data_IF_830354219243
#
_entry.id   IF_830354219243
#
_cell.length_a   1.000
_cell.length_b   1.000
_cell.length_c   1.000
_cell.angle_alpha   90.00
_cell.angle_beta   90.00
_cell.angle_gamma   90.00
#
_symmetry.space_group_name_H-M   'P 1'
#
loop_
_entity.id
_entity.type
_entity.pdbx_description
1 polymer ?
#
# COMPACT_ATOMS: atom_id res chain seq x y z
N UNK A 1 66.26 29.95 46.04
CA UNK A 1 65.41 28.06 45.93
C UNK A 1 65.36 28.54 44.39
N UNK A 2 65.67 29.87 43.55
CA UNK A 2 65.10 29.84 42.19
C UNK A 2 66.10 29.37 40.78
N UNK A 3 67.27 28.67 41.09
CA UNK A 3 68.11 28.58 40.12
C UNK A 3 68.06 26.74 39.98
N UNK A 4 67.50 26.31 40.36
CA UNK A 4 67.17 24.54 40.04
C UNK A 4 66.01 24.28 39.32
N UNK A 5 65.15 25.17 39.13
CA UNK A 5 63.89 25.00 37.83
C UNK A 5 64.31 25.52 36.83
N UNK A 6 65.61 26.53 36.50
CA UNK A 6 65.90 26.87 35.16
C UNK A 6 67.19 26.45 34.77
N UNK A 7 67.88 25.73 35.58
CA UNK A 7 68.87 24.81 34.75
C UNK A 7 68.33 23.29 34.37
N UNK A 8 69.06 23.05 32.57
CA UNK A 8 68.50 22.28 31.59
C UNK A 8 67.43 22.78 31.42
N UNK A 9 66.66 24.03 31.21
CA UNK A 9 65.41 24.46 30.71
C UNK A 9 65.41 24.02 29.31
N UNK A 10 66.18 23.59 28.18
CA UNK A 10 66.27 23.28 27.03
C UNK A 10 66.22 21.87 27.28
N UNK A 11 66.98 21.23 27.80
CA UNK A 11 66.58 19.72 28.26
C UNK A 11 64.88 19.23 28.14
N UNK A 12 64.79 20.18 29.18
CA UNK A 12 63.02 19.98 29.90
C UNK A 12 62.00 20.21 28.52
N UNK A 13 62.37 20.98 27.46
CA UNK A 13 61.65 21.43 26.80
C UNK A 13 61.57 20.67 25.61
N UNK A 14 62.80 19.87 25.34
CA UNK A 14 62.82 19.02 23.99
C UNK A 14 62.03 17.28 24.83
N UNK A 15 62.43 17.71 26.01
CA UNK A 15 61.79 15.77 26.59
C UNK A 15 60.13 16.42 26.69
N UNK A 16 59.56 17.85 26.78
CA UNK A 16 58.29 17.93 26.80
C UNK A 16 58.00 17.40 25.19
N UNK A 17 58.50 18.00 24.09
CA UNK A 17 58.23 18.27 22.80
C UNK A 17 58.29 16.50 22.67
N UNK A 18 59.44 15.77 22.96
CA UNK A 18 59.35 14.24 22.24
C UNK A 18 58.39 13.43 23.16
N UNK A 19 57.83 14.11 24.02
CA UNK A 19 56.48 13.27 25.08
C UNK A 19 55.38 13.34 24.17
N UNK A 20 55.17 14.95 23.57
CA UNK A 20 54.12 15.38 22.86
C UNK A 20 54.18 14.64 21.33
N UNK A 21 55.31 14.28 20.72
CA UNK A 21 55.49 13.94 19.51
C UNK A 21 55.39 12.46 19.91
N UNK A 22 55.59 11.69 20.88
CA UNK A 22 55.71 9.77 21.05
C UNK A 22 54.20 10.19 21.33
N UNK A 23 53.28 10.94 21.98
CA UNK A 23 51.98 11.05 22.04
C UNK A 23 50.86 11.36 21.06
N UNK A 24 51.33 11.54 20.12
CA UNK A 24 50.86 12.11 18.42
C UNK A 24 50.90 10.87 17.99
N UNK A 25 52.35 10.22 18.12
CA UNK A 25 52.64 8.91 17.35
C UNK A 25 51.73 7.85 17.95
N UNK A 26 51.42 7.28 18.79
CA UNK A 26 51.03 6.80 20.04
C UNK A 26 49.29 6.34 19.25
N UNK A 27 48.69 8.34 19.21
CA UNK A 27 47.27 8.62 18.62
C UNK A 27 47.05 8.36 17.74
N UNK A 28 48.12 8.24 16.21
CA UNK A 28 47.87 7.76 15.03
C UNK A 28 48.16 6.34 14.47
N UNK A 29 48.84 5.58 15.69
CA UNK A 29 48.96 4.51 14.91
C UNK A 29 47.74 3.50 15.68
N UNK A 30 47.15 3.76 17.07
CA UNK A 30 45.62 3.61 17.56
C UNK A 30 44.78 3.89 16.52
N UNK A 31 44.09 2.93 15.87
CA UNK A 31 43.28 2.40 15.24
C UNK A 31 41.96 2.09 15.51
N UNK A 32 41.74 2.74 16.42
CA UNK A 32 40.76 1.84 17.08
C UNK A 32 39.94 0.97 16.28
N UNK A 33 39.07 -0.23 16.42
CA UNK A 33 38.28 -0.69 15.65
C UNK A 33 36.93 -0.57 16.19
N UNK A 34 35.90 -0.31 15.61
CA UNK A 34 34.41 0.19 16.11
C UNK A 34 33.51 -0.49 16.01
N UNK A 35 32.61 -0.90 16.10
CA UNK A 35 31.72 -2.15 15.63
C UNK A 35 30.24 -1.33 15.96
N UNK A 36 28.96 -1.40 14.48
CA UNK A 36 27.95 -0.76 14.49
C UNK A 36 27.38 -1.24 13.96
N UNK A 37 26.11 -1.56 13.77
CA UNK A 37 24.76 -2.41 13.54
C UNK A 37 23.97 -1.13 12.43
N UNK A 38 23.31 -1.96 11.23
CA UNK A 38 22.67 -0.78 10.56
C UNK A 38 21.96 -1.65 9.81
N UNK A 39 20.61 -1.41 9.46
CA UNK A 39 19.34 -1.70 9.04
C UNK A 39 19.07 -1.43 7.41
N UNK A 40 19.56 -1.76 6.17
CA UNK A 40 19.67 -1.35 4.76
C UNK A 40 18.69 -2.20 4.51
N UNK A 41 17.50 -1.65 3.47
CA UNK A 41 17.23 -2.75 2.80
C UNK A 41 17.83 -3.90 2.28
N UNK A 42 16.83 -4.77 2.45
CA UNK A 42 17.11 -6.12 1.15
C UNK A 42 16.59 -6.01 -0.19
N UNK A 43 17.52 -5.77 -1.18
CA UNK A 43 17.42 -6.04 -2.57
C UNK A 43 17.68 -7.47 -3.00
N UNK A 44 16.80 -8.07 -3.43
CA UNK A 44 16.83 -9.23 -4.90
C UNK A 44 17.02 -8.89 -5.73
N UNK A 45 18.01 -9.78 -6.18
CA UNK A 45 18.87 -10.03 -7.22
C UNK A 45 18.18 -11.47 -8.09
N UNK A 46 18.28 -11.25 -9.41
CA UNK A 46 17.88 -12.34 -10.32
C UNK A 46 16.90 -12.66 -10.18
N UNK A 47 15.35 -12.07 -10.13
CA UNK A 47 13.85 -12.80 -9.91
C UNK A 47 13.72 -13.52 -11.42
N UNK A 48 14.53 -13.69 -12.23
CA UNK A 48 14.12 -14.24 -13.71
C UNK A 48 14.09 -15.42 -13.28
N UNK A 49 15.04 -16.14 -12.32
CA UNK A 49 15.01 -17.56 -12.16
C UNK A 49 13.89 -18.24 -11.24
N UNK A 50 12.90 -17.42 -11.26
CA UNK A 50 11.71 -17.76 -10.21
C UNK A 50 10.76 -17.63 -11.55
N UNK A 51 10.75 -16.29 -11.53
CA UNK A 51 9.40 -15.79 -12.82
C UNK A 51 9.66 -16.86 -14.20
N UNK A 52 10.42 -16.88 -14.77
CA UNK A 52 10.64 -17.80 -16.16
C UNK A 52 10.12 -19.38 -15.76
N UNK A 53 9.59 -19.48 -14.96
CA UNK A 53 9.52 -20.73 -14.25
C UNK A 53 7.45 -20.62 -13.90
N UNK A 54 7.26 -19.52 -13.86
CA UNK A 54 5.62 -19.43 -13.81
C UNK A 54 5.43 -19.04 -12.72
N UNK A 55 6.91 -19.16 -11.60
CA UNK A 55 6.59 -18.88 -10.52
C UNK A 55 6.57 -17.31 -9.93
N UNK A 56 6.05 -16.87 -8.98
CA UNK A 56 6.98 -15.46 -7.87
C UNK A 56 7.30 -16.02 -6.59
N UNK A 57 8.12 -14.97 -5.58
CA UNK A 57 8.30 -15.96 -4.80
C UNK A 57 7.91 -14.56 -3.88
N UNK A 58 8.14 -14.66 -2.35
CA UNK A 58 8.11 -13.79 -1.28
C UNK A 58 8.93 -14.34 -0.33
N UNK A 59 9.19 -13.11 0.59
CA UNK A 59 10.73 -12.81 1.68
C UNK A 59 9.93 -13.43 2.33
N UNK A 60 10.18 -14.51 3.60
CA UNK A 60 9.33 -15.19 4.78
C UNK A 60 9.13 -14.07 5.70
N UNK A 61 8.06 -13.63 6.10
CA UNK A 61 7.98 -13.10 7.37
C UNK A 61 8.29 -11.23 6.74
N UNK A 62 7.90 -11.17 5.18
CA UNK A 62 7.94 -9.65 4.89
C UNK A 62 8.44 -8.77 5.36
N UNK A 63 9.66 -9.66 5.81
CA UNK A 63 11.04 -8.67 5.84
C UNK A 63 11.87 -8.19 5.02
N UNK A 64 11.99 -6.60 4.98
CA UNK A 64 12.16 -5.81 4.44
C UNK A 64 14.18 -5.10 4.51
N UNK A 65 14.36 -5.39 5.86
CA UNK A 65 15.52 -4.77 6.46
C UNK A 65 15.79 -5.73 6.69
N UNK A 66 17.50 -5.79 7.01
CA UNK A 66 18.26 -6.79 7.68
C UNK A 66 19.44 -6.14 8.30
N UNK A 67 19.64 -6.29 9.77
CA UNK A 67 20.63 -5.85 10.74
C UNK A 67 21.99 -6.44 9.98
N UNK A 68 23.43 -5.41 9.80
CA UNK A 68 24.11 -5.59 9.23
C UNK A 68 25.17 -4.84 10.42
N UNK A 69 26.10 -5.85 10.88
CA UNK A 69 27.13 -5.63 12.09
C UNK A 69 27.78 -4.99 10.82
N UNK A 70 28.62 -4.18 11.13
CA UNK A 70 29.86 -3.76 10.50
C UNK A 70 31.44 -3.60 11.56
N UNK A 71 32.11 -4.16 11.45
CA UNK A 71 33.54 -3.41 12.04
C UNK A 71 34.82 -3.05 11.25
N UNK A 72 34.76 -1.83 11.03
CA UNK A 72 35.51 -0.73 10.73
C UNK A 72 36.56 -0.43 11.96
N UNK A 73 37.47 0.96 11.08
CA UNK A 73 38.58 1.68 12.11
C UNK A 73 37.21 3.05 12.37
N UNK A 74 37.31 3.66 13.39
CA UNK A 74 36.55 4.51 13.76
C UNK A 74 36.25 5.67 12.77
N UNK A 75 37.70 6.63 12.37
CA UNK A 75 37.66 7.71 10.66
C UNK A 75 36.28 6.96 9.97
N UNK A 76 36.39 5.78 9.51
CA UNK A 76 35.85 4.78 8.20
C UNK A 76 34.01 4.38 8.63
N UNK A 77 34.12 4.02 9.80
CA UNK A 77 32.69 4.21 10.51
C UNK A 77 32.18 5.38 10.57
N UNK A 78 32.70 6.63 10.81
CA UNK A 78 31.84 7.78 10.83
C UNK A 78 31.24 8.16 9.63
N UNK A 79 32.26 7.33 8.52
CA UNK A 79 31.56 8.00 7.37
C UNK A 79 30.32 7.14 6.54
N UNK A 80 30.47 5.96 6.77
CA UNK A 80 29.36 5.25 6.57
C UNK A 80 28.33 5.14 6.82
N UNK A 81 27.16 5.24 5.70
CA UNK A 81 25.67 5.63 6.28
C UNK A 81 24.84 4.41 5.67
N UNK A 82 23.53 4.24 5.76
CA UNK A 82 23.01 3.16 6.22
C UNK A 82 22.52 2.94 4.52
N UNK A 83 22.65 3.99 3.43
CA UNK A 83 22.12 3.70 2.16
C UNK A 83 23.46 3.56 1.83
N UNK A 84 24.72 3.60 2.01
CA UNK A 84 25.96 3.21 1.24
C UNK A 84 26.17 1.59 1.75
N UNK A 85 24.85 0.97 2.60
CA UNK A 85 25.36 -0.71 2.60
C UNK A 85 24.03 -1.34 1.46
N UNK A 86 24.77 -2.43 0.87
CA UNK A 86 23.95 -3.15 -0.22
C UNK A 86 24.26 -4.27 0.43
N UNK A 87 22.79 -4.56 1.03
CA UNK A 87 22.08 -6.09 0.98
C UNK A 87 21.79 -6.98 -0.25
N UNK A 88 22.46 -7.60 -0.49
CA UNK A 88 22.16 -8.56 -1.40
C UNK A 88 21.36 -9.77 -1.53
N UNK A 89 20.34 -10.77 -1.95
CA UNK A 89 20.08 -11.74 -1.97
C UNK A 89 19.88 -12.28 -3.28
N UNK A 90 20.82 -13.20 -3.85
CA UNK A 90 20.66 -13.41 -5.32
C UNK A 90 20.08 -14.70 -5.33
N UNK A 91 18.93 -14.94 -6.00
CA UNK A 91 18.11 -16.38 -6.29
C UNK A 91 18.97 -17.54 -7.17
N UNK A 92 19.68 -16.85 -7.70
CA UNK A 92 20.70 -18.31 -7.92
C UNK A 92 21.41 -18.87 -7.01
N UNK A 93 21.85 -18.22 -5.96
CA UNK A 93 22.51 -19.15 -4.93
C UNK A 93 21.37 -19.92 -3.58
N UNK A 94 19.46 -19.03 -4.52
CA UNK A 94 18.79 -20.29 -3.58
C UNK A 94 18.55 -21.58 -2.96
N UNK A 95 19.20 -22.48 -2.20
CA UNK A 95 19.06 -23.52 -1.81
C UNK A 95 17.43 -24.19 -0.86
N UNK A 96 16.73 -24.88 -1.46
CA UNK A 96 15.73 -25.36 -0.30
C UNK A 96 14.80 -23.97 0.16
N UNK A 97 14.73 -22.59 -0.36
CA UNK A 97 14.48 -21.65 0.28
C UNK A 97 14.82 -20.92 0.91
N UNK A 98 16.03 -21.51 0.94
CA UNK A 98 17.13 -20.01 1.88
C UNK A 98 18.04 -19.93 0.96
N UNK A 99 18.16 -18.12 0.92
CA UNK A 99 18.88 -17.02 -0.01
C UNK A 99 20.51 -16.32 1.06
N UNK A 100 21.62 -16.78 0.96
CA UNK A 100 22.54 -15.98 1.62
C UNK A 100 22.44 -14.68 0.89
N UNK A 101 22.38 -13.77 2.06
CA UNK A 101 22.14 -12.49 1.71
C UNK A 101 24.08 -11.68 2.09
N UNK A 102 24.43 -10.62 1.07
CA UNK A 102 25.92 -10.45 0.70
C UNK A 102 25.46 -9.08 0.79
N UNK A 103 26.95 -8.71 1.69
CA UNK A 103 27.29 -7.38 1.97
C UNK A 103 28.27 -6.72 1.37
N UNK A 104 28.20 -5.50 0.78
CA UNK A 104 28.68 -4.35 0.15
C UNK A 104 28.04 -3.37 0.64
N UNK A 105 29.87 -2.66 1.01
CA UNK A 105 29.48 -1.48 1.28
C UNK A 105 29.97 0.13 0.32
N UNK A 106 29.38 0.25 -0.53
CA UNK A 106 29.56 1.28 -1.80
C UNK A 106 30.77 2.27 -1.25
N UNK A 107 31.79 2.38 -2.23
CA UNK A 107 33.29 3.75 -1.45
C UNK A 107 33.52 3.29 -0.46
N UNK A 108 33.68 1.99 -0.17
CA UNK A 108 34.88 1.59 1.18
C UNK A 108 35.11 -0.01 0.90
N UNK A 109 34.98 -0.19 0.11
CA UNK A 109 35.77 -1.71 -0.50
C UNK A 109 37.02 -1.98 0.00
N UNK A 110 37.47 -2.54 1.35
CA UNK A 110 38.47 -2.92 1.15
C UNK A 110 38.90 -2.46 2.63
N UNK A 111 37.99 -1.10 3.13
CA UNK A 111 38.36 0.07 4.17
C UNK A 111 37.52 -0.63 5.58
N UNK A 112 36.76 -1.74 5.05
CA UNK A 112 36.31 -2.11 6.56
C UNK A 112 36.82 -4.06 6.87
N UNK A 113 36.74 -3.76 8.04
CA UNK A 113 37.00 -5.55 8.56
C UNK A 113 36.16 -6.65 8.36
N UNK A 114 34.99 -6.47 8.34
CA UNK A 114 33.63 -7.09 8.35
C UNK A 114 32.30 -6.43 8.45
N UNK A 115 31.52 -7.24 7.97
CA UNK A 115 30.03 -6.64 7.45
C UNK A 115 29.34 -7.91 7.35
N UNK A 116 28.47 -8.35 8.64
CA UNK A 116 27.72 -9.09 8.44
C UNK A 116 26.16 -9.20 8.88
N UNK A 117 25.54 -9.70 7.44
CA UNK A 117 24.18 -9.94 7.67
C UNK A 117 23.54 -10.70 9.09
N UNK A 118 22.26 -10.26 9.80
CA UNK A 118 21.35 -11.13 10.73
C UNK A 118 20.41 -10.95 10.73
N UNK A 119 19.96 -12.26 9.97
CA UNK A 119 20.65 -13.17 9.74
C UNK A 119 21.53 -13.41 8.22
N UNK A 120 21.90 -14.58 8.21
CA UNK A 120 23.03 -14.66 7.20
C UNK A 120 21.92 -14.78 5.80
N UNK A 121 21.19 -15.73 6.08
CA UNK A 121 20.41 -15.92 4.90
C UNK A 121 18.83 -15.43 5.43
N UNK A 122 18.03 -15.36 3.86
CA UNK A 122 16.43 -14.75 4.41
C UNK A 122 16.08 -16.58 3.47
N UNK A 123 14.74 -16.08 4.05
CA UNK A 123 13.44 -17.38 3.59
C UNK A 123 12.74 -16.89 2.89
N UNK A 124 12.57 -17.36 1.09
CA UNK A 124 12.29 -17.16 0.54
C UNK A 124 10.96 -18.54 0.49
N UNK A 125 9.79 -18.22 0.33
CA UNK A 125 8.83 -19.09 -0.17
C UNK A 125 8.20 -18.78 -1.48
N UNK A 126 8.03 -19.69 -3.05
CA UNK A 126 8.28 -19.77 -4.00
C UNK A 126 6.22 -20.35 -4.32
N UNK A 127 5.73 -19.78 -5.00
CA UNK A 127 4.43 -19.88 -5.32
C UNK A 127 4.45 -19.55 -6.83
N UNK A 128 3.27 -20.66 -7.24
CA UNK A 128 2.74 -21.03 -8.40
C UNK A 128 2.14 -19.22 -8.46
N UNK A 129 2.35 -18.58 -10.09
CA UNK A 129 1.16 -18.05 -10.65
C UNK A 129 0.09 -18.46 -11.33
N UNK A 130 -1.12 -17.91 -11.20
CA UNK A 130 -2.42 -18.28 -11.02
C UNK A 130 -3.38 -17.95 -11.77
N UNK A 131 -3.89 -17.82 -13.11
CA UNK A 131 -4.93 -16.88 -13.56
C UNK A 131 -6.25 -17.19 -12.46
N UNK A 132 -7.46 -16.15 -12.54
CA UNK A 132 -8.66 -16.57 -11.77
C UNK A 132 -9.52 -15.70 -12.40
N UNK A 133 -10.98 -15.92 -13.11
CA UNK A 133 -11.75 -14.62 -12.77
C UNK A 133 -12.58 -14.38 -11.89
N UNK A 134 -12.67 -13.32 -11.95
CA UNK A 134 -13.94 -12.39 -10.93
C UNK A 134 -14.54 -11.61 -11.52
N UNK A 135 -16.00 -11.53 -10.53
CA UNK A 135 -17.08 -10.56 -11.08
C UNK A 135 -16.34 -9.30 -10.97
N UNK A 136 -16.70 -8.36 -11.24
CA UNK A 136 -16.64 -7.14 -11.13
C UNK A 136 -18.16 -6.24 -10.66
N UNK A 137 -17.85 -5.74 -9.60
CA UNK A 137 -19.31 -5.03 -9.15
C UNK A 137 -18.68 -3.25 -8.96
N UNK A 138 -19.72 -2.84 -9.62
CA UNK A 138 -19.80 -1.31 -9.85
C UNK A 138 -20.28 -0.69 -8.36
N UNK A 139 -19.33 0.23 -7.98
CA UNK A 139 -20.01 1.45 -6.76
C UNK A 139 -20.04 2.75 -7.13
N UNK A 140 -20.79 3.24 -7.05
CA UNK A 140 -20.72 4.96 -7.08
C UNK A 140 -20.28 5.75 -6.20
N UNK A 141 -19.60 6.67 -6.29
CA UNK A 141 -19.12 7.98 -5.34
C UNK A 141 -19.90 9.41 -5.96
N UNK A 142 -19.76 10.05 -5.08
CA UNK A 142 -20.18 11.68 -4.96
C UNK A 142 -21.83 11.69 -5.13
N UNK A 143 -22.52 12.73 -5.20
CA UNK A 143 -23.88 13.15 -4.88
C UNK A 143 -24.31 13.74 -6.91
N UNK A 144 -25.40 13.02 -6.86
CA UNK A 144 -26.34 13.36 -7.89
C UNK A 144 -26.85 14.46 -8.14
N UNK A 145 -27.44 15.15 -9.16
CA UNK A 145 -28.29 16.35 -9.34
C UNK A 145 -29.48 15.86 -8.30
N UNK A 146 -29.83 16.93 -7.91
CA UNK A 146 -31.41 16.90 -6.96
C UNK A 146 -32.38 16.85 -7.92
N UNK A 147 -32.96 15.70 -7.35
CA UNK A 147 -34.11 14.91 -8.11
C UNK A 147 -34.00 13.51 -9.05
N UNK A 148 -32.27 13.06 -8.69
CA UNK A 148 -32.32 11.70 -8.63
C UNK A 148 -31.61 10.76 -7.67
N UNK A 149 -31.88 9.72 -8.38
CA UNK A 149 -31.10 8.59 -7.23
C UNK A 149 -30.81 7.33 -8.47
N UNK A 150 -29.45 6.78 -7.87
CA UNK A 150 -29.06 5.22 -8.52
C UNK A 150 -30.29 4.15 -8.84
N UNK A 151 -30.97 4.21 -10.03
CA UNK A 151 -31.69 2.72 -9.76
C UNK A 151 -30.80 1.57 -10.28
N UNK A 152 -29.73 1.65 -11.33
CA UNK A 152 -28.66 0.36 -11.59
C UNK A 152 -27.11 1.05 -11.95
N UNK A 153 -26.53 0.27 -11.60
CA UNK A 153 -25.03 0.37 -11.64
C UNK A 153 -24.50 -1.42 -12.88
N UNK A 154 -24.20 -1.38 -13.78
CA UNK A 154 -23.96 -2.24 -14.52
C UNK A 154 -21.86 -1.91 -14.62
N UNK A 155 -21.28 -3.10 -14.81
CA UNK A 155 -20.01 -3.05 -14.63
C UNK A 155 -19.89 -3.74 -16.45
N UNK A 156 -19.10 -3.33 -17.18
CA UNK A 156 -18.66 -4.24 -18.76
C UNK A 156 -16.81 -3.29 -18.62
N UNK A 157 -16.55 -5.06 -18.88
CA UNK A 157 -16.62 -6.06 -18.50
C UNK A 157 -17.25 -6.61 -16.80
N UNK A 158 -18.25 -7.48 -16.93
CA UNK A 158 -18.59 -8.06 -15.79
C UNK A 158 -17.89 -8.92 -14.84
N UNK A 159 -16.67 -9.31 -15.79
CA UNK A 159 -16.03 -9.95 -14.92
C UNK A 159 -14.43 -9.82 -15.91
N UNK A 160 -13.02 -9.96 -14.96
CA UNK A 160 -11.99 -9.49 -15.25
C UNK A 160 -11.45 -10.61 -14.70
N UNK A 161 -10.33 -11.35 -15.75
CA UNK A 161 -8.55 -12.16 -15.27
C UNK A 161 -7.93 -11.49 -14.57
N UNK A 162 -7.67 -12.04 -13.53
CA UNK A 162 -6.65 -11.61 -12.39
C UNK A 162 -5.70 -12.58 -12.51
N UNK A 163 -4.26 -12.61 -12.67
CA UNK A 163 -2.96 -13.16 -12.49
C UNK A 163 -2.35 -12.28 -11.49
N UNK A 164 -1.57 -13.63 -10.23
CA UNK A 164 -0.96 -13.26 -9.47
C UNK A 164 -0.62 -14.70 -8.64
N UNK A 165 -0.06 -14.46 -7.57
CA UNK A 165 0.40 -15.66 -6.48
C UNK A 165 -0.78 -16.34 -6.26
N UNK A 166 -0.77 -17.50 -5.98
CA UNK A 166 -2.21 -18.77 -5.77
C UNK A 166 -2.29 -17.62 -4.04
N UNK A 167 -1.93 -17.75 -2.94
CA UNK A 167 -2.34 -17.06 -2.08
C UNK A 167 -3.11 -15.86 -2.41
N UNK A 168 -2.55 -14.88 -3.20
CA UNK A 168 -3.20 -13.51 -2.99
C UNK A 168 -4.04 -13.62 -4.03
N UNK A 169 -4.57 -14.55 -4.94
CA UNK A 169 -5.82 -14.57 -5.46
C UNK A 169 -6.76 -15.64 -4.68
N UNK A 170 -6.42 -16.45 -3.34
CA UNK A 170 -7.18 -16.98 -2.63
C UNK A 170 -7.93 -15.76 -1.58
N UNK A 171 -6.93 -14.69 -1.46
CA UNK A 171 -7.88 -13.80 -0.27
C UNK A 171 -9.22 -12.43 -1.18
N UNK A 172 -8.32 -13.06 -2.54
CA UNK A 172 -9.57 -11.86 -3.17
C UNK A 172 -10.81 -12.39 -2.99
N UNK A 173 -11.93 -11.57 -2.42
CA UNK A 173 -13.28 -12.34 -2.22
C UNK A 173 -14.27 -11.57 -2.86
N UNK A 174 -13.75 -9.78 -4.04
CA UNK A 174 -14.68 -8.99 -4.36
C UNK A 174 -13.70 -8.14 -5.42
N UNK A 175 -14.08 -8.05 -6.44
CA UNK A 175 -13.73 -6.74 -7.01
C UNK A 175 -14.72 -5.88 -7.61
N UNK A 176 -14.22 -4.32 -7.35
CA UNK A 176 -15.03 -3.52 -7.16
C UNK A 176 -14.65 -2.23 -7.90
N UNK A 177 -15.27 -1.94 -9.34
CA UNK A 177 -15.29 -1.19 -10.02
C UNK A 177 -15.59 0.20 -9.33
N UNK A 178 -14.93 1.33 -9.03
CA UNK A 178 -15.40 2.84 -8.48
C UNK A 178 -15.42 3.64 -9.16
N UNK A 179 -16.49 4.26 -9.70
CA UNK A 179 -17.44 5.89 -10.35
C UNK A 179 -17.69 6.79 -9.24
N UNK A 180 -16.93 8.01 -10.28
CA UNK A 180 -17.20 9.26 -9.30
C UNK A 180 -19.04 9.65 -10.46
N UNK A 181 -20.32 9.85 -10.04
CA UNK A 181 -21.50 10.11 -10.33
C UNK A 181 -21.82 11.95 -10.12
N UNK A 182 -20.96 12.40 -9.43
CA UNK A 182 -21.49 13.76 -9.28
C UNK A 182 -21.98 14.87 -10.37
N UNK A 183 -23.05 14.90 -9.77
CA UNK A 183 -24.03 16.19 -10.75
C UNK A 183 -24.68 15.54 -11.96
N UNK A 184 -24.69 14.10 -11.85
CA UNK A 184 -25.21 13.51 -13.31
C UNK A 184 -26.81 13.61 -13.13
N UNK A 185 -27.18 13.74 -14.31
CA UNK A 185 -28.94 13.85 -13.93
C UNK A 185 -29.88 13.15 -15.46
N UNK A 186 -28.97 12.20 -16.37
CA UNK A 186 -29.38 11.72 -17.13
C UNK A 186 -28.02 9.85 -17.08
N UNK A 187 -29.23 9.20 -18.16
CA UNK A 187 -28.10 7.99 -17.69
C UNK A 187 -27.10 7.91 -18.87
N UNK A 188 -26.27 7.81 -18.45
CA UNK A 188 -24.75 7.66 -18.75
C UNK A 188 -23.48 6.24 -18.54
N UNK A 189 -22.64 6.03 -19.71
CA UNK A 189 -21.29 5.37 -19.23
C UNK A 189 -20.39 6.05 -19.03
N UNK A 190 -19.76 5.47 -17.97
CA UNK A 190 -18.58 6.26 -17.56
C UNK A 190 -17.35 5.25 -17.11
N UNK A 191 -16.18 5.98 -17.53
CA UNK A 191 -15.11 4.80 -16.89
C UNK A 191 -14.74 4.63 -15.40
N UNK A 192 -14.25 3.88 -15.20
CA UNK A 192 -14.02 3.31 -13.80
C UNK A 192 -13.09 4.22 -13.40
N UNK A 193 -13.15 4.79 -12.35
CA UNK A 193 -11.91 5.89 -11.76
C UNK A 193 -10.99 4.87 -11.37
N UNK A 194 -11.03 3.59 -10.36
CA UNK A 194 -10.26 2.93 -10.09
C UNK A 194 -11.25 1.12 -9.56
N UNK A 195 -10.04 0.32 -10.13
CA UNK A 195 -10.83 -1.01 -9.88
C UNK A 195 -9.91 -1.53 -8.36
N UNK A 196 -10.72 -1.62 -7.23
CA UNK A 196 -10.22 -2.33 -5.79
C UNK A 196 -10.53 -3.83 -5.68
N UNK A 197 -9.68 -4.76 -4.83
CA UNK A 197 -9.73 -5.72 -4.59
C UNK A 197 -9.92 -5.88 -2.93
N UNK A 198 -10.84 -6.25 -2.87
CA UNK A 198 -11.13 -6.36 -1.26
C UNK A 198 -11.13 -7.84 -0.90
N UNK A 199 -10.42 -8.37 0.20
CA UNK A 199 -10.66 -9.46 1.06
C UNK A 199 -12.21 -9.78 1.46
N UNK A 200 -12.05 -11.08 2.47
CA UNK A 200 -13.56 -11.37 3.14
C UNK A 200 -13.87 -10.82 3.97
N UNK A 201 -13.21 -10.10 4.54
CA UNK A 201 -13.25 -8.67 5.80
C UNK A 201 -13.20 -7.41 5.32
N UNK A 202 -13.32 -7.02 3.85
CA UNK A 202 -13.30 -6.29 3.41
C UNK A 202 -12.40 -5.16 3.44
N UNK A 203 -10.96 -5.81 3.80
CA UNK A 203 -9.71 -4.83 3.71
C UNK A 203 -9.55 -4.44 2.27
N UNK A 204 -8.37 -3.58 1.82
CA UNK A 204 -8.40 -3.48 0.50
C UNK A 204 -6.80 -4.41 0.32
N UNK A 205 -6.91 -5.17 -0.52
CA UNK A 205 -5.44 -5.89 -0.72
C UNK A 205 -4.63 -5.19 -1.98
N UNK A 206 -3.01 -5.28 -1.17
CA UNK A 206 -1.96 -4.67 -2.30
C UNK A 206 -2.46 -5.60 -3.60
N UNK A 207 -2.77 -4.45 -4.27
CA UNK A 207 -2.39 -5.07 -5.38
C UNK A 207 -0.36 -5.33 -6.55
N UNK A 208 0.17 -5.11 -5.63
CA UNK A 208 1.69 -5.06 -6.01
C UNK A 208 2.08 -6.49 -7.42
N UNK A 209 1.77 -7.13 -6.73
CA UNK A 209 1.86 -8.69 -7.16
C UNK A 209 0.97 -8.92 -8.26
N UNK A 210 -0.17 -8.53 -8.54
CA UNK A 210 -1.31 -8.69 -9.17
C UNK A 210 -1.46 -7.86 -10.50
N UNK A 211 -2.01 -8.83 -11.27
CA UNK A 211 -1.68 -8.06 -12.98
C UNK A 211 -3.30 -8.83 -13.30
N UNK A 212 -3.86 -7.44 -14.03
CA UNK A 212 -5.54 -7.71 -14.70
C UNK A 212 -4.95 -7.66 -16.03
N UNK A 213 -6.33 -8.21 -16.52
CA UNK A 213 -5.78 -8.01 -18.30
C UNK A 213 -7.22 -7.05 -18.81
N UNK A 214 -7.74 -6.29 -17.65
CA UNK A 214 -8.02 -5.12 -17.69
C UNK A 214 -7.99 -4.05 -16.86
N UNK A 215 -7.06 -3.24 -17.34
CA UNK A 215 -6.94 -1.57 -16.08
C UNK A 215 -8.28 -1.23 -15.83
N UNK A 216 -8.30 -0.14 -14.96
CA UNK A 216 -9.76 0.56 -14.41
C UNK A 216 -10.04 1.41 -15.54
N UNK A 217 -9.25 2.01 -16.64
CA UNK A 217 -9.93 2.52 -17.43
C UNK A 217 -10.27 1.73 -18.76
N UNK A 218 -10.15 0.43 -18.74
CA UNK A 218 -10.78 -0.52 -19.16
C UNK A 218 -12.52 -1.41 -19.36
N UNK A 219 -12.89 -0.57 -18.14
CA UNK A 219 -13.75 -1.42 -16.97
C UNK A 219 -14.84 0.46 -17.24
N UNK A 220 -16.00 0.46 -18.29
CA UNK A 220 -17.09 0.84 -18.33
C UNK A 220 -18.12 0.67 -17.36
N UNK A 221 -18.94 1.56 -16.67
CA UNK A 221 -20.02 1.26 -15.85
C UNK A 221 -21.09 2.16 -16.06
N UNK A 222 -21.82 1.26 -16.68
CA UNK A 222 -23.24 2.10 -17.13
C UNK A 222 -24.01 2.30 -15.89
N UNK A 223 -24.42 3.58 -15.99
CA UNK A 223 -25.49 4.32 -14.84
C UNK A 223 -26.62 4.41 -15.49
N UNK A 224 -27.64 3.95 -14.83
CA UNK A 224 -29.13 4.44 -15.07
C UNK A 224 -29.83 5.27 -13.76
N UNK A 225 -30.28 6.10 -13.67
CA UNK A 225 -30.78 6.94 -13.06
C UNK A 225 -32.70 7.09 -12.79
N UNK A 226 -33.30 6.93 -11.51
CA UNK A 226 -34.01 7.05 -11.41
C UNK A 226 -34.86 8.58 -10.99
N UNK A 227 -35.42 9.28 -11.76
CA UNK A 227 -36.87 10.34 -11.16
C UNK A 227 -37.44 10.19 -9.72
N UNK A 228 -36.62 11.17 -9.28
CA UNK A 228 -37.80 11.51 -8.18
C UNK A 228 -38.42 12.73 -8.07
N UNK A 229 -40.06 12.37 -7.65
CA UNK A 229 -40.72 13.27 -7.44
C UNK A 229 -41.19 13.19 -5.97
N UNK A 230 -41.80 14.27 -5.46
CA UNK A 230 -42.74 14.74 -4.08
C UNK A 230 -44.30 14.72 -4.92
N UNK A 231 -45.05 13.45 -4.56
CA UNK A 231 -46.49 13.70 -4.63
C UNK A 231 -47.28 13.86 -3.10
N UNK A 232 -48.58 14.63 -3.51
CA UNK A 232 -49.27 14.65 -2.42
C UNK A 232 -50.43 13.55 -2.33
N UNK A 233 -50.59 13.08 -1.40
CA UNK A 233 -51.18 11.70 -1.13
C UNK A 233 -53.01 12.34 -0.98
N UNK A 234 -53.52 12.47 -1.65
CA UNK A 234 -55.04 12.83 -1.69
C UNK A 234 -55.99 10.97 -1.37
N UNK A 235 -56.96 11.53 -0.59
CA UNK A 235 -57.36 9.99 -0.26
C UNK A 235 -59.11 10.53 -0.62
N UNK A 236 -59.77 9.30 -1.54
CA UNK A 236 -61.12 9.10 -1.69
C UNK A 236 -61.79 8.96 -0.73
N UNK A 237 -62.67 9.91 -0.31
CA UNK A 237 -63.67 9.74 1.05
C UNK A 237 -65.29 9.28 0.64
N UNK A 238 -64.99 9.17 -1.07
CA UNK A 238 -66.27 8.57 -1.29
C UNK A 238 -66.71 7.31 -1.01
N UNK A 239 -65.53 6.35 -0.47
CA UNK A 239 -65.60 4.79 -0.52
C UNK A 239 -65.60 4.67 0.94
N UNK A 240 -65.93 5.56 2.04
CA UNK A 240 -66.08 5.48 3.00
C UNK A 240 -67.46 4.98 3.65
N UNK A 241 -67.43 3.70 4.06
CA UNK A 241 -69.16 3.69 4.46
C UNK A 241 -69.39 3.81 5.87
N UNK A 242 -70.14 4.41 6.30
CA UNK A 242 -70.32 4.61 7.45
C UNK A 242 -71.66 4.22 8.14
N UNK A 243 -71.86 4.30 9.05
CA UNK A 243 -73.34 3.43 9.48
C UNK A 243 -74.22 4.68 9.68
N UNK A 244 -75.40 4.13 10.18
CA UNK A 244 -76.67 4.81 9.72
C UNK A 244 -76.40 6.02 10.74
N UNK A 245 -76.62 7.46 10.67
CA UNK A 245 -76.54 8.10 11.56
C UNK A 245 -75.13 8.79 12.45
N UNK A 246 -74.28 8.24 11.70
CA UNK A 246 -72.52 8.57 11.75
C UNK A 246 -71.93 9.41 10.55
N UNK A 247 -70.87 10.20 10.64
CA UNK A 247 -70.72 11.08 9.66
C UNK A 247 -69.09 10.95 9.93
N UNK A 248 -68.62 10.68 8.95
CA UNK A 248 -66.68 11.17 8.86
C UNK A 248 -66.37 12.41 9.10
N UNK A 249 -65.43 13.30 10.55
CA UNK A 249 -65.41 13.90 10.29
C UNK A 249 -63.91 14.49 10.91
N UNK A 250 -63.14 15.00 9.93
CA UNK A 250 -61.30 15.23 10.45
C UNK A 250 -60.48 14.42 9.81
N UNK A 251 -61.13 13.66 8.74
CA UNK A 251 -59.45 13.12 8.07
C UNK A 251 -58.21 13.35 7.75
N UNK A 252 -57.52 12.89 8.60
CA UNK A 252 -56.13 13.24 8.22
C UNK A 252 -55.33 12.12 7.44
N UNK A 253 -54.62 12.15 6.47
CA UNK A 253 -53.43 11.91 6.28
C UNK A 253 -52.14 11.71 6.79
N UNK A 254 -51.44 11.03 6.85
CA UNK A 254 -49.87 11.03 7.65
C UNK A 254 -49.36 10.00 7.06
N UNK A 255 -48.47 10.24 6.29
CA UNK A 255 -47.54 11.38 5.70
C UNK A 255 -48.61 12.00 4.92
N UNK A 256 -48.84 13.83 4.41
CA UNK A 256 -48.99 13.92 3.66
C UNK A 256 -48.96 14.21 2.33
N UNK A 257 -47.43 13.72 2.05
CA UNK A 257 -46.60 13.84 1.11
C UNK A 257 -45.63 12.68 1.00
N UNK A 258 -45.10 11.76 -0.20
CA UNK A 258 -44.30 11.02 -0.29
C UNK A 258 -43.33 11.58 -1.51
N UNK A 259 -42.20 10.79 -1.35
CA UNK A 259 -41.47 11.08 -2.71
C UNK A 259 -41.72 9.43 -3.56
N UNK A 260 -41.60 9.36 -4.45
CA UNK A 260 -41.89 8.57 -5.74
C UNK A 260 -40.79 8.54 -6.13
N UNK A 261 -40.10 7.36 -7.09
CA UNK A 261 -38.77 6.93 -7.89
C UNK A 261 -39.11 6.38 -9.23
N UNK A 262 -38.88 6.52 -9.81
CA UNK A 262 -39.12 5.49 -11.09
C UNK A 262 -38.42 6.15 -12.45
N UNK A 263 -38.81 5.49 -13.65
CA UNK A 263 -37.94 6.28 -14.86
C UNK A 263 -39.24 7.41 -15.10
N UNK A 264 -38.20 8.33 -15.74
CA UNK A 264 -38.75 9.52 -16.25
C UNK A 264 -40.10 9.71 -16.81
N UNK A 265 -40.19 8.85 -17.72
CA UNK A 265 -41.64 9.04 -18.39
C UNK A 265 -42.10 8.49 -17.42
N UNK A 266 -42.49 7.25 -16.48
CA UNK A 266 -43.16 7.01 -15.85
C UNK A 266 -43.97 7.98 -14.11
N UNK A 267 -42.92 8.22 -13.47
CA UNK A 267 -42.67 9.95 -13.19
C UNK A 267 -43.90 10.88 -13.61
N UNK A 268 -43.18 11.39 -14.51
CA UNK A 268 -43.83 11.95 -15.52
C UNK A 268 -45.31 12.36 -15.78
N UNK A 269 -45.93 10.70 -15.89
CA UNK A 269 -47.19 10.59 -15.94
C UNK A 269 -47.91 10.70 -14.47
N UNK A 270 -47.22 10.86 -13.68
CA UNK A 270 -47.94 10.86 -12.02
C UNK A 270 -48.56 11.81 -11.54
N UNK A 271 -50.07 12.89 -11.79
CA UNK A 271 -49.98 14.09 -11.15
C UNK A 271 -50.23 14.51 -9.85
N UNK A 272 -50.28 15.62 -9.27
CA UNK A 272 -50.59 16.07 -8.30
C UNK A 272 -51.27 16.22 -7.61
#
# INVERSE_FOLDING_TARGET
>A
MKNKLTNNFVLKFIALLFSAFLWLIVMNISRPIVTKTFYPEITVANPEVVTEHGQTFKIADDVKQIAVTVKAERSIMEKIKTEDIKAVADLKEEQSGSVPVRITIEGFEGDYKEALPNPRNIQIVKENIENKTFPVTAIATGDLQSGYVIGELEAEPQSIDISGPKSSLGRISKVVARVDVSGLSEDTTLKADELIYYDSADNVIDKSLLSSDVDSSGVNIKVHLLETKEVELKFDQSEIGTESGYAVSGLQIEPQRITIMGNREDVEKIDD
#
